data_IF_056438406904
#
_entry.id   IF_056438406904
#
_cell.length_a   1.000
_cell.length_b   1.000
_cell.length_c   1.000
_cell.angle_alpha   90.00
_cell.angle_beta   90.00
_cell.angle_gamma   90.00
#
_symmetry.space_group_name_H-M   'P 1'
#
loop_
_entity.id
_entity.type
_entity.pdbx_description
1 polymer ?
#
# COMPACT_ATOMS: atom_id res chain seq x y z
N UNK A 1 13.13 2.79 -7.97
CA UNK A 1 13.15 4.22 -6.34
C UNK A 1 11.42 3.97 -6.17
N UNK A 2 10.39 4.06 -6.70
CA UNK A 2 8.93 4.02 -6.32
C UNK A 2 8.00 3.16 -6.09
N UNK A 3 8.35 1.79 -5.88
CA UNK A 3 7.19 1.09 -5.97
C UNK A 3 7.13 0.42 -4.19
N UNK A 4 8.05 0.93 -3.49
CA UNK A 4 8.25 0.79 -1.62
C UNK A 4 7.01 1.24 -0.88
N UNK A 5 6.42 2.19 -1.14
CA UNK A 5 5.33 2.65 -0.13
C UNK A 5 3.88 2.14 -0.32
N UNK A 6 3.53 0.70 -0.14
CA UNK A 6 2.63 0.08 -0.93
C UNK A 6 1.48 0.26 -0.14
N UNK A 7 0.95 0.39 0.83
CA UNK A 7 -0.10 0.62 2.01
C UNK A 7 -0.95 2.11 2.11
N UNK A 8 -0.16 2.81 1.79
CA UNK A 8 -0.10 4.35 2.48
C UNK A 8 -0.86 5.63 1.34
N UNK A 9 -1.05 4.87 0.68
CA UNK A 9 -1.05 6.39 -1.02
C UNK A 9 -2.34 6.22 -1.61
N UNK A 10 -3.31 5.57 -1.59
CA UNK A 10 -4.45 5.64 -1.60
C UNK A 10 -5.84 6.48 -1.30
N UNK A 11 -5.37 7.31 -0.28
CA UNK A 11 -6.17 8.23 0.44
C UNK A 11 -5.86 9.53 0.65
N UNK A 12 -4.57 10.04 -0.03
CA UNK A 12 -4.25 11.64 -0.22
C UNK A 12 -4.96 12.28 -1.39
N UNK A 13 -5.61 11.71 -2.04
CA UNK A 13 -6.30 12.59 -3.27
C UNK A 13 -7.82 12.82 -3.35
N UNK A 14 -8.26 12.93 -2.13
CA UNK A 14 -9.67 13.64 -2.07
C UNK A 14 -9.55 14.66 -0.81
N UNK A 15 -8.65 15.10 -0.71
CA UNK A 15 -8.70 16.22 0.28
C UNK A 15 -9.08 18.06 0.40
N UNK A 16 -10.74 17.99 -0.51
CA UNK A 16 -11.07 18.92 -0.45
C UNK A 16 -12.88 19.35 0.12
N UNK A 17 -13.30 18.16 0.69
CA UNK A 17 -14.12 18.17 1.32
C UNK A 17 -13.89 17.88 2.86
N UNK A 18 -14.72 19.07 3.80
CA UNK A 18 -14.51 19.21 5.69
C UNK A 18 -15.37 18.14 6.13
N UNK A 19 -16.30 17.47 5.43
CA UNK A 19 -16.94 16.00 5.34
C UNK A 19 -16.55 15.04 4.72
N UNK A 20 -15.47 14.60 4.84
CA UNK A 20 -14.82 13.30 3.82
C UNK A 20 -15.04 12.03 4.33
N UNK A 21 -16.54 11.16 3.94
CA UNK A 21 -16.87 9.87 4.27
C UNK A 21 -16.86 9.64 2.75
N UNK A 22 -15.70 9.01 2.11
CA UNK A 22 -15.84 8.71 1.29
C UNK A 22 -15.90 6.58 1.79
N UNK A 23 -17.35 6.36 1.09
CA UNK A 23 -17.42 5.14 0.95
C UNK A 23 -17.71 4.63 -0.39
N UNK A 24 -17.31 3.34 -0.69
CA UNK A 24 -17.02 2.85 -2.16
C UNK A 24 -17.35 1.13 -2.11
N UNK A 25 -18.24 0.57 -2.67
CA UNK A 25 -18.62 -0.79 -2.60
C UNK A 25 -18.39 -1.24 -3.97
N UNK A 26 -17.36 -2.50 -4.29
CA UNK A 26 -17.85 -3.18 -4.90
C UNK A 26 -17.39 -2.97 -6.40
N UNK A 27 -16.44 -1.98 -5.86
CA UNK A 27 -15.76 -1.38 -7.23
C UNK A 27 -14.87 -2.28 -7.81
N UNK A 28 -15.03 -2.37 -9.19
CA UNK A 28 -14.79 -3.64 -10.72
C UNK A 28 -14.37 -2.55 -11.54
N UNK A 29 -13.31 -2.43 -11.85
CA UNK A 29 -13.05 -1.52 -12.56
C UNK A 29 -11.46 -2.29 -13.80
N UNK A 30 -11.42 -1.47 -15.01
CA UNK A 30 -10.31 -1.91 -16.23
C UNK A 30 -9.93 -0.76 -16.48
N UNK A 31 -8.53 -0.91 -16.79
CA UNK A 31 -7.70 0.01 -17.09
C UNK A 31 -6.94 -0.40 -18.35
N UNK A 32 -6.63 0.85 -19.41
CA UNK A 32 -5.97 0.62 -20.48
C UNK A 32 -5.29 1.87 -20.59
N UNK A 33 -4.08 2.31 -20.45
CA UNK A 33 -3.65 3.84 -20.63
C UNK A 33 -3.88 4.29 -22.07
N UNK A 34 -4.13 5.63 -21.89
CA UNK A 34 -4.76 6.48 -20.91
C UNK A 34 -6.42 5.87 -20.08
N UNK A 35 -6.75 5.34 -20.66
CA UNK A 35 -8.23 5.17 -20.40
C UNK A 35 -8.93 4.23 -19.40
N UNK A 36 -10.03 4.31 -18.58
CA UNK A 36 -10.82 3.50 -17.46
C UNK A 36 -11.89 3.55 -17.41
N UNK A 37 -12.41 2.53 -17.07
CA UNK A 37 -13.97 2.32 -16.99
C UNK A 37 -14.24 0.93 -16.14
N UNK A 38 -14.96 1.44 -14.99
CA UNK A 38 -15.52 0.65 -13.78
C UNK A 38 -17.13 0.93 -13.68
N UNK A 39 -17.63 0.36 -12.41
CA UNK A 39 -19.14 0.03 -11.82
C UNK A 39 -18.56 -0.03 -10.74
N UNK A 40 -19.73 0.89 -9.53
CA UNK A 40 -19.68 0.58 -7.98
C UNK A 40 -21.06 0.17 -7.63
N UNK A 41 -21.39 -0.56 -6.89
CA UNK A 41 -22.86 -0.56 -6.16
C UNK A 41 -22.62 0.43 -5.22
N UNK A 42 -22.21 1.47 -5.16
CA UNK A 42 -22.16 2.48 -4.49
C UNK A 42 -20.86 2.95 -4.56
N UNK A 43 -20.83 4.92 -4.31
CA UNK A 43 -19.87 5.43 -4.52
C UNK A 43 -19.92 7.45 -3.52
N UNK A 44 -19.57 7.37 -2.40
CA UNK A 44 -20.24 8.60 -1.67
C UNK A 44 -21.52 9.14 -1.62
N UNK A 45 -22.29 8.02 -1.33
CA UNK A 45 -23.85 8.39 -1.05
C UNK A 45 -24.91 7.70 -2.85
N UNK A 46 -23.73 7.79 -3.76
CA UNK A 46 -24.47 7.65 -4.81
C UNK A 46 -24.95 6.27 -5.03
N UNK A 47 -25.78 4.78 -5.09
CA UNK A 47 -25.97 4.24 -5.68
C UNK A 47 -25.96 3.34 -7.31
N UNK A 48 -25.38 2.37 -7.75
CA UNK A 48 -24.94 1.91 -8.93
C UNK A 48 -24.61 3.29 -9.73
N UNK A 49 -23.64 3.48 -9.80
CA UNK A 49 -22.55 4.04 -10.46
C UNK A 49 -21.90 3.83 -11.81
N UNK A 50 -21.47 4.02 -12.71
CA UNK A 50 -20.46 4.47 -13.78
C UNK A 50 -19.10 4.82 -13.31
N UNK A 51 -17.80 4.51 -13.62
CA UNK A 51 -16.98 5.49 -13.16
C UNK A 51 -16.14 5.61 -14.13
N UNK A 52 -15.84 6.65 -15.04
CA UNK A 52 -14.76 6.77 -16.00
C UNK A 52 -13.46 7.15 -15.41
N UNK A 53 -12.64 6.92 -15.96
CA UNK A 53 -11.17 7.14 -15.23
C UNK A 53 -10.29 7.60 -16.73
N UNK A 54 -9.99 8.81 -16.51
CA UNK A 54 -8.77 9.24 -17.36
C UNK A 54 -7.55 9.52 -16.67
N UNK A 55 -6.38 9.02 -16.92
CA UNK A 55 -5.13 9.37 -16.65
C UNK A 55 -4.30 10.73 -17.79
N UNK A 56 -4.17 11.61 -16.54
CA UNK A 56 -3.35 13.05 -16.75
C UNK A 56 -2.15 13.32 -16.02
N UNK A 57 -1.06 12.95 -16.88
CA UNK A 57 0.03 13.08 -16.40
C UNK A 57 -0.04 11.79 -15.66
N UNK A 58 0.71 12.40 -14.10
CA UNK A 58 0.66 11.38 -12.87
C UNK A 58 -0.62 11.23 -12.32
N UNK A 59 -1.85 11.83 -12.14
CA UNK A 59 -3.14 11.88 -11.73
C UNK A 59 -4.02 11.28 -12.60
N UNK A 60 -4.68 10.78 -11.77
CA UNK A 60 -6.28 9.99 -12.83
C UNK A 60 -7.34 10.89 -12.21
N UNK A 61 -8.30 11.29 -13.15
CA UNK A 61 -9.11 12.19 -13.01
C UNK A 61 -10.72 11.35 -13.18
N UNK A 62 -11.54 11.11 -12.38
CA UNK A 62 -12.44 10.03 -11.98
C UNK A 62 -14.06 10.65 -12.39
N UNK A 63 -14.59 10.52 -13.17
CA UNK A 63 -15.82 10.87 -13.71
C UNK A 63 -16.64 9.84 -13.31
N UNK A 64 -17.67 10.17 -12.01
CA UNK A 64 -18.85 9.31 -11.78
C UNK A 64 -19.71 9.91 -12.09
N UNK A 65 -20.47 8.97 -12.74
CA UNK A 65 -21.93 8.93 -13.25
C UNK A 65 -23.16 7.88 -12.84
N UNK A 66 -24.21 8.81 -12.41
CA UNK A 66 -25.59 7.81 -11.72
C UNK A 66 -26.86 8.36 -11.74
N UNK A 67 -27.05 8.66 -10.66
CA UNK A 67 -28.57 10.04 -10.26
C UNK A 67 -27.11 11.29 -10.65
N UNK A 68 -26.33 11.88 -9.87
CA UNK A 68 -25.52 12.41 -9.90
C UNK A 68 -24.33 12.36 -10.80
N UNK A 69 -24.07 13.69 -11.52
CA UNK A 69 -22.47 13.34 -11.68
C UNK A 69 -21.51 14.21 -10.97
N UNK A 70 -20.29 13.66 -10.72
CA UNK A 70 -19.12 13.63 -10.03
C UNK A 70 -17.66 13.74 -10.54
N UNK A 71 -16.92 14.65 -10.70
CA UNK A 71 -15.71 14.69 -10.62
C UNK A 71 -14.51 14.55 -9.69
N UNK A 72 -13.67 13.87 -9.24
CA UNK A 72 -12.80 13.56 -8.41
C UNK A 72 -11.46 13.43 -9.01
N UNK A 73 -10.00 13.62 -8.71
CA UNK A 73 -8.69 13.65 -8.96
C UNK A 73 -8.46 12.75 -7.74
N UNK A 74 -7.46 11.85 -8.45
CA UNK A 74 -6.93 10.84 -7.43
C UNK A 74 -5.14 11.33 -7.87
N UNK A 75 -4.87 12.74 -7.18
CA UNK A 75 -3.26 13.12 -7.19
C UNK A 75 -2.34 12.00 -6.34
N UNK A 76 -1.49 12.50 -6.75
CA UNK A 76 0.21 11.27 -6.22
C UNK A 76 -0.28 10.23 -6.36
N UNK A 77 -0.66 9.29 -7.21
CA UNK A 77 -0.97 7.92 -7.21
C UNK A 77 0.20 7.18 -7.30
N UNK A 78 0.09 6.15 -6.45
CA UNK A 78 1.52 5.30 -5.99
C UNK A 78 1.74 5.06 -7.94
N UNK A 79 3.15 4.83 -7.51
CA UNK A 79 3.90 4.76 -8.91
C UNK A 79 3.48 3.70 -9.65
N UNK A 80 2.97 2.28 -8.91
CA UNK A 80 2.59 1.04 -9.40
C UNK A 80 1.19 1.30 -10.64
N UNK A 81 0.40 2.38 -10.22
CA UNK A 81 -0.42 2.67 -10.93
C UNK A 81 -0.24 3.67 -12.16
N UNK A 82 0.65 4.31 -11.69
CA UNK A 82 0.90 5.47 -12.58
C UNK A 82 1.91 5.04 -14.11
N UNK A 83 2.74 3.84 -13.40
CA UNK A 83 3.19 3.06 -14.00
C UNK A 83 2.86 1.97 -15.56
N UNK A 84 1.75 1.78 -14.62
CA UNK A 84 0.31 0.59 -15.02
C UNK A 84 -0.11 0.55 -16.52
N UNK A 85 0.26 0.37 -17.34
CA UNK A 85 -0.38 -0.20 -18.75
C UNK A 85 -1.64 -0.68 -18.71
N UNK A 86 -1.79 -1.52 -18.06
CA UNK A 86 -3.06 -1.91 -17.81
C UNK A 86 -3.79 -2.36 -16.27
N UNK A 87 -4.68 -2.32 -15.72
CA UNK A 87 -5.31 -2.18 -14.45
C UNK A 87 -6.30 -2.82 -14.17
N UNK A 88 -6.65 -3.97 -13.24
CA UNK A 88 -7.85 -5.02 -13.04
C UNK A 88 -7.72 -4.77 -11.48
N UNK A 89 -9.33 -4.38 -11.31
CA UNK A 89 -9.40 -4.18 -9.60
C UNK A 89 -11.20 -5.13 -9.68
N UNK A 90 -11.08 -5.84 -8.67
CA UNK A 90 -12.20 -6.10 -8.53
C UNK A 90 -12.52 -6.22 -6.79
N UNK A 91 -13.90 -6.34 -6.84
CA UNK A 91 -14.49 -5.79 -6.07
C UNK A 91 -13.60 -5.12 -4.67
N UNK A 92 -13.05 -3.94 -5.39
CA UNK A 92 -12.67 -2.72 -4.01
C UNK A 92 -13.72 -2.22 -3.55
N UNK A 93 -13.80 -2.43 -2.19
CA UNK A 93 -14.10 -1.67 -1.13
C UNK A 93 -13.40 -0.47 -0.17
N UNK A 94 -14.09 0.48 0.22
CA UNK A 94 -13.64 1.51 1.16
C UNK A 94 -14.42 2.26 1.84
N UNK A 95 -14.21 2.18 3.09
CA UNK A 95 -15.05 3.16 4.08
C UNK A 95 -14.06 3.79 4.76
N UNK A 96 -14.15 5.32 4.94
CA UNK A 96 -13.34 6.08 5.15
C UNK A 96 -13.79 6.79 6.34
N UNK A 97 -14.77 6.46 6.98
CA UNK A 97 -15.14 6.82 8.55
C UNK A 97 -14.10 7.31 9.57
N UNK A 98 -14.66 6.69 10.72
CA UNK A 98 -13.75 6.89 12.10
C UNK A 98 -12.67 5.96 12.13
N UNK A 99 -13.47 4.65 11.39
CA UNK A 99 -12.80 3.57 11.34
C UNK A 99 -12.36 3.54 9.72
N UNK A 100 -11.17 3.37 9.36
CA UNK A 100 -11.28 3.09 7.46
C UNK A 100 -10.58 1.83 7.72
N UNK A 101 -11.67 1.14 6.25
CA UNK A 101 -11.38 0.06 6.32
C UNK A 101 -11.49 0.02 4.40
N UNK A 102 -10.43 -0.57 4.16
CA UNK A 102 -10.11 -1.21 2.98
C UNK A 102 -9.99 -2.32 2.44
N UNK A 103 -10.76 -2.86 1.32
CA UNK A 103 -10.80 -4.59 0.73
C UNK A 103 -10.78 -4.87 -0.46
N UNK A 104 -10.23 -5.81 -0.60
CA UNK A 104 -10.11 -5.84 -2.28
C UNK A 104 -9.84 -7.45 -2.97
N UNK A 105 -10.74 -7.83 -3.30
CA UNK A 105 -10.75 -9.26 -3.76
C UNK A 105 -9.57 -9.56 -4.73
N UNK A 106 -9.10 -8.95 -5.64
CA UNK A 106 -8.46 -8.52 -6.60
C UNK A 106 -7.82 -7.71 -7.44
N UNK A 107 -6.74 -7.12 -7.48
CA UNK A 107 -5.83 -6.12 -7.90
C UNK A 107 -4.68 -6.94 -8.93
N UNK A 108 -5.02 -6.57 -10.14
CA UNK A 108 -3.32 -6.88 -11.16
C UNK A 108 -3.11 -4.88 -11.57
N UNK A 109 -1.90 -4.70 -12.04
CA UNK A 109 -1.29 -3.91 -12.36
C UNK A 109 0.00 -4.08 -13.25
N UNK A 110 -0.36 -3.85 -14.58
CA UNK A 110 0.54 -4.40 -15.33
C UNK A 110 1.47 -3.34 -16.31
N UNK A 111 2.64 -3.25 -15.88
CA UNK A 111 4.02 -1.86 -16.39
C UNK A 111 4.64 -2.73 -17.63
N UNK A 112 4.94 -2.01 -18.47
CA UNK A 112 6.13 -2.76 -18.89
C UNK A 112 7.19 -3.40 -18.68
N UNK A 113 8.07 -3.30 -17.32
CA UNK A 113 8.83 -3.93 -17.03
C UNK A 113 8.70 -4.99 -15.66
N UNK A 114 6.95 -4.66 -15.08
CA UNK A 114 6.85 -5.35 -13.88
C UNK A 114 5.35 -5.85 -14.39
N UNK A 115 4.86 -6.98 -13.68
CA UNK A 115 3.29 -7.56 -13.23
C UNK A 115 3.09 -7.27 -11.72
N UNK A 116 2.39 -6.44 -11.03
CA UNK A 116 2.04 -6.62 -10.17
C UNK A 116 0.68 -7.24 -9.48
N UNK A 117 0.33 -8.19 -8.17
CA UNK A 117 -0.99 -8.92 -8.39
C UNK A 117 -1.63 -8.83 -6.75
N UNK A 118 -2.23 -8.55 -6.33
CA UNK A 118 -2.55 -8.85 -5.01
C UNK A 118 -4.02 -10.01 -5.45
N UNK A 119 -4.18 -10.54 -4.17
CA UNK A 119 -5.44 -10.92 -3.89
C UNK A 119 -5.51 -11.31 -2.37
N UNK A 120 -7.20 -11.00 -2.14
CA UNK A 120 -7.87 -10.74 -0.88
C UNK A 120 -7.07 -9.86 0.00
N UNK A 121 -6.52 -8.06 -0.39
CA UNK A 121 -6.22 -7.56 0.48
C UNK A 121 -7.52 -7.26 1.29
N UNK A 122 -7.25 -7.07 2.71
CA UNK A 122 -7.85 -6.37 3.97
C UNK A 122 -6.66 -5.44 4.67
N UNK A 123 -7.07 -4.02 4.54
CA UNK A 123 -6.62 -3.07 5.54
C UNK A 123 -7.86 -2.73 6.38
N UNK A 124 -7.52 -2.52 7.91
CA UNK A 124 -8.31 -2.06 9.23
C UNK A 124 -7.54 -0.92 9.72
N UNK A 125 -7.86 0.10 9.94
CA UNK A 125 -7.41 1.40 10.88
C UNK A 125 -8.50 1.88 11.31
N UNK A 126 -7.89 2.27 12.72
CA UNK A 126 -8.58 3.62 13.49
C UNK A 126 -7.84 5.01 12.74
N UNK A 127 -8.85 5.91 12.25
CA UNK A 127 -8.25 7.12 12.28
C UNK A 127 -7.88 7.81 13.84
N UNK A 128 -7.33 8.69 13.63
CA UNK A 128 -6.66 9.22 15.19
C UNK A 128 -7.11 10.57 15.12
N UNK A 129 -7.87 11.69 15.17
CA UNK A 129 -8.96 12.77 14.45
C UNK A 129 -8.34 13.81 15.47
N UNK A 130 -6.98 13.74 16.29
CA UNK A 130 -5.93 14.31 16.63
C UNK A 130 -4.98 15.53 15.60
N UNK A 131 -4.99 15.21 14.35
CA UNK A 131 -4.32 16.25 13.90
C UNK A 131 -5.51 16.94 12.52
N UNK A 132 -4.05 17.99 11.86
CA UNK A 132 -5.43 18.80 10.98
C UNK A 132 -5.42 17.90 9.72
N UNK A 133 -4.36 17.37 9.33
CA UNK A 133 -4.55 16.75 7.93
C UNK A 133 -5.26 15.65 7.79
N UNK A 134 -6.03 14.64 6.96
CA UNK A 134 -6.67 13.87 6.87
C UNK A 134 -5.35 12.58 6.95
N UNK A 135 -4.51 12.79 6.38
CA UNK A 135 -2.87 11.92 6.10
C UNK A 135 -2.89 11.30 7.31
N UNK A 136 -2.46 12.65 8.28
CA UNK A 136 -1.89 12.45 9.41
C UNK A 136 -2.95 11.71 10.43
N UNK A 137 -3.95 12.27 10.13
CA UNK A 137 -5.13 11.41 11.17
C UNK A 137 -4.96 9.77 10.87
N UNK A 138 -4.70 9.29 9.91
CA UNK A 138 -4.84 8.39 9.12
C UNK A 138 -3.53 7.37 9.32
N UNK A 139 -2.51 8.14 9.16
CA UNK A 139 -1.18 7.15 9.47
C UNK A 139 -1.03 7.55 10.89
N UNK A 140 -1.41 8.53 12.23
CA UNK A 140 -1.10 7.87 13.22
C UNK A 140 -2.04 7.10 13.94
N UNK A 141 -3.01 7.05 13.36
CA UNK A 141 -4.44 5.80 13.46
C UNK A 141 -4.27 4.76 13.70
N UNK A 142 -3.44 4.75 12.25
CA UNK A 142 -3.17 3.36 11.55
C UNK A 142 -2.02 2.64 12.38
N UNK A 143 -0.97 3.78 12.67
CA UNK A 143 0.00 3.55 14.13
C UNK A 143 -0.13 2.55 15.74
N UNK A 144 -1.47 3.25 15.75
CA UNK A 144 -2.14 2.64 17.11
C UNK A 144 -2.96 1.59 16.60
N UNK A 145 -3.80 1.41 15.80
CA UNK A 145 -4.24 0.06 15.46
C UNK A 145 -4.34 -0.18 14.14
N UNK A 146 -3.69 -1.35 13.55
CA UNK A 146 -3.88 -1.59 12.01
C UNK A 146 -3.76 -3.05 12.12
N UNK A 147 -4.54 -3.38 10.87
CA UNK A 147 -4.38 -4.95 10.56
C UNK A 147 -4.60 -5.02 9.18
N UNK A 148 -3.31 -5.21 8.75
CA UNK A 148 -3.29 -5.60 7.54
C UNK A 148 -3.09 -7.21 6.55
N UNK A 149 -3.80 -7.44 5.80
CA UNK A 149 -3.45 -8.83 5.57
C UNK A 149 -3.74 -9.19 3.99
N UNK A 150 -3.40 -9.78 3.11
CA UNK A 150 -3.42 -10.47 1.85
C UNK A 150 -2.93 -11.65 1.74
N UNK A 151 -3.68 -12.39 0.83
CA UNK A 151 -3.47 -13.96 0.84
C UNK A 151 -2.23 -14.03 -0.73
N UNK A 152 -1.88 -13.12 -1.27
CA UNK A 152 -1.16 -13.06 -2.44
C UNK A 152 -0.60 -11.86 -2.79
N UNK A 153 0.60 -11.60 -2.48
CA UNK A 153 1.62 -10.57 -3.18
C UNK A 153 2.27 -10.82 -4.12
N UNK A 154 2.37 -10.95 -5.52
CA UNK A 154 3.85 -10.88 -6.47
C UNK A 154 3.86 -10.25 -7.13
N UNK A 155 5.19 -9.57 -7.26
CA UNK A 155 5.52 -8.71 -7.88
C UNK A 155 6.94 -9.26 -9.07
N UNK A 156 6.88 -9.04 -10.22
CA UNK A 156 7.95 -9.41 -11.18
C UNK A 156 9.23 -8.11 -10.98
N UNK A 157 9.15 -7.55 -9.94
CA UNK A 157 10.16 -5.64 -10.25
C UNK A 157 11.37 -7.02 -9.49
N UNK A 158 12.47 -6.29 -10.73
CA UNK A 158 13.85 -6.51 -10.42
C UNK A 158 14.19 -5.82 -9.62
N UNK A 159 13.56 -4.95 -8.88
CA UNK A 159 14.17 -3.96 -7.70
C UNK A 159 13.70 -3.84 -6.40
N UNK A 160 13.93 -4.22 -5.24
CA UNK A 160 13.82 -3.78 -4.37
C UNK A 160 14.22 -4.66 -2.92
N UNK A 161 12.66 -4.36 -1.98
CA UNK A 161 12.78 -4.95 -0.74
C UNK A 161 12.89 -6.91 -0.73
N UNK A 162 12.12 -7.26 -2.16
CA UNK A 162 12.22 -8.75 -3.14
C UNK A 162 13.90 -9.06 -3.32
N UNK A 163 14.36 -8.12 -4.00
CA UNK A 163 15.82 -8.47 -4.29
C UNK A 163 16.60 -8.34 -2.91
N UNK A 164 16.64 -7.57 -2.06
CA UNK A 164 17.18 -7.85 -0.64
C UNK A 164 17.07 -8.83 0.00
N UNK A 165 15.65 -9.40 -0.12
CA UNK A 165 15.07 -10.67 0.39
C UNK A 165 15.76 -11.83 -0.31
N UNK A 166 15.75 -11.91 -1.59
CA UNK A 166 16.52 -12.76 -2.27
C UNK A 166 17.83 -12.77 -2.28
N UNK A 167 18.60 -12.04 -2.23
CA UNK A 167 19.70 -11.56 -2.09
C UNK A 167 20.36 -12.08 -1.00
N UNK A 168 19.87 -11.70 0.56
CA UNK A 168 20.15 -12.08 1.48
C UNK A 168 19.58 -14.15 1.93
N UNK A 169 19.06 -14.50 0.90
CA UNK A 169 18.59 -16.21 0.51
C UNK A 169 19.40 -16.61 -0.22
N UNK A 170 20.53 -15.83 -0.83
CA UNK A 170 21.52 -16.80 -1.55
C UNK A 170 20.91 -17.10 -3.03
N UNK A 171 19.39 -16.45 -3.52
CA UNK A 171 18.37 -16.83 -4.42
C UNK A 171 18.90 -15.67 -5.62
N UNK A 172 19.58 -16.18 -6.53
CA UNK A 172 20.15 -15.61 -7.98
C UNK A 172 19.54 -15.43 -9.00
N UNK A 173 18.43 -15.78 -9.11
CA UNK A 173 17.23 -15.98 -10.17
C UNK A 173 15.65 -16.21 -10.25
N UNK A 174 15.42 -16.66 -8.61
CA UNK A 174 14.09 -16.99 -8.51
C UNK A 174 12.93 -15.95 -8.34
N UNK A 175 11.91 -16.53 -9.28
CA UNK A 175 10.88 -15.31 -8.96
C UNK A 175 10.38 -15.61 -7.47
N UNK A 176 10.35 -14.33 -6.80
CA UNK A 176 9.83 -14.37 -5.32
C UNK A 176 8.37 -14.03 -5.57
N UNK A 177 7.99 -15.00 -4.71
CA UNK A 177 6.08 -15.01 -4.60
C UNK A 177 5.89 -14.66 -2.78
N UNK A 178 5.25 -13.96 -2.63
CA UNK A 178 4.67 -13.74 -1.05
C UNK A 178 3.17 -14.22 -1.48
N UNK A 179 2.96 -15.24 -0.91
CA UNK A 179 1.76 -16.47 -0.53
C UNK A 179 0.98 -15.36 0.27
N UNK A 180 1.43 -14.86 1.33
CA UNK A 180 0.25 -14.29 2.44
C UNK A 180 1.51 -13.09 2.75
N UNK A 181 0.75 -11.66 3.24
CA UNK A 181 1.43 -11.36 4.31
C UNK A 181 0.04 -10.85 5.50
N UNK A 182 0.74 -10.54 6.74
CA UNK A 182 -0.15 -10.28 7.82
C UNK A 182 0.89 -9.53 8.39
N UNK A 183 0.04 -7.60 8.72
CA UNK A 183 0.71 -6.59 9.49
C UNK A 183 -0.31 -6.13 9.92
N UNK A 184 -0.06 -6.47 11.61
CA UNK A 184 -0.60 -5.77 12.89
C UNK A 184 -0.14 -4.82 13.33
N UNK A 185 -0.22 -3.71 13.52
CA UNK A 185 0.55 -2.34 14.28
C UNK A 185 -1.00 -2.17 15.85
N UNK A 186 -0.18 -2.31 16.98
CA UNK A 186 -1.25 -1.90 18.18
C UNK A 186 -0.50 -0.83 19.15
N UNK A 187 -0.45 0.34 19.43
CA UNK A 187 -0.13 1.06 20.28
C UNK A 187 1.60 1.58 20.15
N UNK A 188 1.66 1.61 18.40
CA UNK A 188 2.95 1.52 18.35
C UNK A 188 4.02 0.40 17.81
N UNK A 189 3.55 -1.07 18.47
CA UNK A 189 4.34 -2.01 18.47
C UNK A 189 3.66 -2.44 17.12
N UNK A 190 4.49 -3.08 16.06
CA UNK A 190 4.20 -4.00 15.31
C UNK A 190 4.28 -4.90 15.13
N UNK A 191 4.26 -6.28 14.35
CA UNK A 191 4.07 -7.58 14.00
C UNK A 191 3.66 -8.26 12.82
N UNK A 192 4.25 -8.17 11.84
CA UNK A 192 4.61 -8.71 10.52
C UNK A 192 5.25 -10.23 10.22
N UNK A 193 4.28 -10.93 9.57
CA UNK A 193 4.85 -12.60 9.26
C UNK A 193 4.49 -12.56 7.71
N UNK A 194 4.94 -12.79 6.85
CA UNK A 194 4.71 -13.13 5.47
C UNK A 194 5.24 -14.59 4.84
N UNK A 195 4.91 -15.29 4.07
CA UNK A 195 5.13 -16.16 3.61
C UNK A 195 5.49 -16.28 2.27
N UNK A 196 7.00 -16.03 2.29
CA UNK A 196 7.57 -16.32 1.00
C UNK A 196 8.05 -17.68 0.45
N UNK A 197 7.27 -17.73 -0.97
CA UNK A 197 7.91 -18.81 -2.01
C UNK A 197 8.61 -18.34 -2.58
N UNK A 198 10.20 -19.03 -2.68
CA UNK A 198 11.00 -19.09 -3.40
C UNK A 198 11.59 -20.16 -3.33
N UNK A 199 13.16 -20.30 -4.17
CA UNK A 199 13.45 -21.98 -4.48
C UNK A 199 13.68 -22.25 -3.05
N UNK A 200 13.62 -21.65 -1.88
CA UNK A 200 13.36 -22.09 0.05
C UNK A 200 11.94 -21.18 -0.02
N UNK A 201 10.74 -22.26 0.50
CA UNK A 201 10.09 -21.36 0.72
C UNK A 201 10.11 -21.20 2.56
N UNK A 202 9.84 -20.70 2.92
CA UNK A 202 9.83 -19.61 4.36
C UNK A 202 8.67 -19.02 4.81
N UNK A 203 8.64 -18.68 6.08
CA UNK A 203 7.84 -17.58 7.06
C UNK A 203 8.72 -16.72 6.90
N UNK A 204 8.89 -15.29 6.79
CA UNK A 204 9.57 -14.20 7.43
C UNK A 204 8.90 -13.37 8.65
N UNK A 205 9.55 -13.21 9.67
CA UNK A 205 8.71 -12.71 10.11
C UNK A 205 9.71 -11.09 10.95
N UNK A 206 8.70 -10.57 11.21
CA UNK A 206 9.76 -8.82 12.04
C UNK A 206 9.02 -8.57 12.85
N UNK A 207 9.18 -7.60 13.79
CA UNK A 207 8.96 -6.77 14.46
C UNK A 207 9.87 -5.73 15.17
N UNK A 208 9.19 -4.99 15.89
CA UNK A 208 9.81 -3.36 16.19
C UNK A 208 8.45 -2.78 16.77
N UNK A 209 8.81 -0.93 16.76
CA UNK A 209 8.19 0.04 17.35
C UNK A 209 8.15 0.47 15.80
N UNK A 210 6.43 1.63 15.62
CA UNK A 210 6.84 2.51 14.80
C UNK A 210 5.76 3.79 15.34
N UNK A 211 6.31 5.23 15.29
CA UNK A 211 6.01 5.95 15.47
C UNK A 211 6.00 7.37 14.22
N UNK A 212 5.20 8.11 14.31
CA UNK A 212 4.71 9.45 13.29
C UNK A 212 4.86 10.95 14.14
N UNK A 213 5.66 11.60 13.35
CA UNK A 213 5.60 12.57 13.43
C UNK A 213 4.96 13.66 12.74
N UNK A 214 3.43 14.34 12.85
CA UNK A 214 3.00 14.72 11.77
C UNK A 214 3.73 16.38 11.77
N UNK A 215 3.96 17.35 12.62
CA UNK A 215 4.54 18.34 12.59
C UNK A 215 6.42 18.12 11.39
N UNK A 216 6.79 16.99 11.53
CA UNK A 216 7.65 16.82 10.53
C UNK A 216 7.58 16.04 9.17
N UNK A 217 6.14 15.18 9.36
CA UNK A 217 5.88 13.97 8.26
C UNK A 217 6.80 12.84 8.31
N UNK A 218 7.50 12.58 9.81
CA UNK A 218 8.76 11.68 9.52
C UNK A 218 8.13 10.19 10.66
N UNK A 219 7.66 9.09 9.67
CA UNK A 219 7.60 7.61 9.78
C UNK A 219 8.85 7.02 10.37
N UNK A 220 9.22 6.35 11.64
CA UNK A 220 10.37 6.22 11.94
C UNK A 220 9.72 4.78 12.82
N UNK A 221 10.68 3.54 11.83
CA UNK A 221 10.67 2.34 12.18
C UNK A 221 11.93 1.79 12.87
N UNK A 222 11.95 1.44 14.41
CA UNK A 222 12.14 0.56 14.71
C UNK A 222 12.16 -0.72 14.88
N UNK A 223 13.50 -1.61 14.10
CA UNK A 223 13.19 -2.75 14.12
C UNK A 223 13.72 -3.57 14.77
N UNK A 224 13.28 -4.47 15.63
CA UNK A 224 13.88 -5.02 16.71
C UNK A 224 14.15 -6.66 16.12
N UNK A 225 13.85 -7.28 15.57
CA UNK A 225 13.74 -8.59 15.17
C UNK A 225 13.56 -8.84 13.80
N UNK A 226 14.14 -9.56 12.46
CA UNK A 226 14.06 -10.50 11.42
C UNK A 226 14.03 -11.62 11.20
N UNK A 227 13.70 -12.46 11.23
CA UNK A 227 13.81 -13.84 10.92
C UNK A 227 13.04 -14.29 9.71
N UNK A 228 14.06 -15.39 9.10
CA UNK A 228 13.39 -16.40 8.31
C UNK A 228 13.50 -17.46 8.93
N UNK A 229 12.56 -17.88 9.13
CA UNK A 229 12.62 -19.66 9.90
C UNK A 229 12.93 -19.57 11.22
N UNK A 230 14.28 -19.92 11.02
CA UNK A 230 14.58 -19.82 12.27
C UNK A 230 16.10 -19.45 12.10
N UNK A 231 16.24 -18.69 11.47
CA UNK A 231 17.71 -17.63 11.24
C UNK A 231 17.52 -16.36 11.08
N UNK A 232 18.23 -15.18 11.73
CA UNK A 232 18.04 -13.96 11.85
C UNK A 232 18.93 -13.52 10.90
N UNK A 233 17.62 -12.66 10.15
CA UNK A 233 18.28 -12.01 8.68
C UNK A 233 18.22 -10.43 8.87
N UNK A 234 17.95 -9.83 10.30
CA UNK A 234 18.46 -8.43 10.39
C UNK A 234 19.22 -7.90 9.77
N UNK A 235 20.41 -8.17 10.14
CA UNK A 235 22.13 -7.16 9.80
C UNK A 235 21.96 -7.39 8.11
N UNK A 236 21.52 -8.27 7.12
CA UNK A 236 21.31 -8.65 6.12
C UNK A 236 20.43 -7.23 5.38
N UNK A 237 19.17 -7.31 5.76
CA UNK A 237 17.97 -6.51 5.41
C UNK A 237 18.47 -5.16 5.65
N UNK A 238 19.51 -4.68 7.12
CA UNK A 238 19.26 -3.29 6.63
C UNK A 238 21.09 -2.70 5.93
N UNK A 239 21.74 -3.35 5.65
CA UNK A 239 22.22 -3.78 4.62
C UNK A 239 21.91 -3.18 3.54
N UNK A 240 20.67 -3.55 3.09
CA UNK A 240 19.86 -3.82 1.68
C UNK A 240 19.45 -2.43 1.97
N UNK A 241 18.50 -2.39 2.80
CA UNK A 241 18.06 -1.18 3.04
C UNK A 241 19.00 0.34 2.90
N UNK A 242 20.43 0.07 3.51
CA UNK A 242 21.20 1.48 3.41
C UNK A 242 21.81 1.26 1.89
N UNK A 243 22.11 0.09 0.95
CA UNK A 243 22.21 0.65 -0.19
C UNK A 243 21.06 1.23 -0.98
N UNK A 244 19.94 1.47 -0.47
CA UNK A 244 18.70 1.92 -1.42
C UNK A 244 18.19 3.15 -0.95
N UNK A 245 19.37 3.83 0.22
CA UNK A 245 18.78 5.33 0.87
C UNK A 245 18.55 6.12 0.13
N UNK A 246 17.60 7.24 0.41
CA UNK A 246 17.43 8.58 -0.73
C UNK A 246 17.27 9.89 -0.07
N UNK A 247 16.61 10.63 -0.59
CA UNK A 247 16.30 11.86 0.67
C UNK A 247 14.86 11.48 1.20
N UNK A 248 14.35 10.48 0.68
CA UNK A 248 13.17 10.52 1.87
C UNK A 248 13.10 9.30 2.17
N UNK A 249 14.10 8.59 2.21
CA UNK A 249 14.41 7.19 3.32
C UNK A 249 15.87 7.53 3.63
N UNK A 250 15.65 7.32 5.07
CA UNK A 250 16.85 7.12 5.98
C UNK A 250 17.62 5.92 6.69
N UNK A 251 18.17 4.99 6.55
CA UNK A 251 18.59 3.66 7.01
C UNK A 251 19.64 4.19 8.52
N UNK A 252 19.38 3.37 9.25
CA UNK A 252 20.67 3.85 10.56
C UNK A 252 19.82 2.85 11.36
N UNK A 253 20.61 1.38 11.82
CA UNK A 253 20.46 0.48 12.47
C UNK A 253 20.21 0.57 14.14
N UNK A 254 19.11 0.22 14.84
CA UNK A 254 18.21 -0.56 14.31
C UNK A 254 16.66 0.59 13.62
N UNK A 255 16.66 1.43 13.30
CA UNK A 255 16.18 2.90 13.37
C UNK A 255 15.80 2.75 11.17
N UNK A 256 14.79 2.78 10.54
CA UNK A 256 14.66 3.06 9.27
C UNK A 256 13.68 4.22 9.06
N UNK A 257 13.87 5.81 8.47
CA UNK A 257 13.66 6.43 9.02
C UNK A 257 12.61 6.74 7.46
N UNK A 258 11.44 7.39 7.30
CA UNK A 258 10.93 7.66 5.95
C UNK A 258 9.67 9.39 5.90
N UNK A 259 10.08 10.45 5.44
CA UNK A 259 9.89 11.25 5.22
C UNK A 259 8.37 11.42 4.09
N UNK A 260 7.32 11.36 4.65
CA UNK A 260 5.84 11.47 3.75
C UNK A 260 5.60 12.42 3.29
N UNK A 261 5.95 13.66 3.80
CA UNK A 261 6.28 14.93 3.38
C UNK A 261 7.59 15.14 1.93
#
# INVERSE_FOLDING_TARGET
MKKLAFSFLFISGFAMANDLQVAVKNFNFTYTDPHGEGSAASFSRMAGVQVSVDKVDKDFNLLVTGAETAEFTLKDAPGFMTEAQTMIVRDFNLDFGARTSLSLLQGTFNSKDDSMKLDNLSLNCDRKVAHEEVMDQLIGGCIQKMTFKTSKFSSQAEEGVMEALSSALDNTKASLGINSVALNATNGKFDLAAEVKAQISGKVKANGNVSYNATTGLLTLQISEIKFGLFSVRGKVFEELKMKESEKLKVREPYVYYSVK
#
